data_IF_622495505974
#
_entry.id   IF_622495505974
#
_cell.length_a   1.000
_cell.length_b   1.000
_cell.length_c   1.000
_cell.angle_alpha   90.00
_cell.angle_beta   90.00
_cell.angle_gamma   90.00
#
_symmetry.space_group_name_H-M   'P 1'
#
loop_
_entity.id
_entity.type
_entity.pdbx_description
1 polymer ?
#
# COMPACT_ATOMS: atom_id res chain seq x y z
N UNK A 1 6.28 22.48 -6.57
CA UNK A 1 5.94 22.07 -5.88
C UNK A 1 6.00 20.54 -7.43
N UNK A 2 6.58 19.43 -7.43
CA UNK A 2 6.76 18.15 -8.50
C UNK A 2 5.99 17.47 -7.57
N UNK A 3 5.27 16.30 -8.53
CA UNK A 3 4.33 14.87 -8.42
C UNK A 3 5.01 14.33 -9.37
N UNK A 4 5.53 12.85 -8.45
CA UNK A 4 6.26 12.00 -9.42
C UNK A 4 5.61 10.65 -8.61
N UNK A 5 5.01 10.16 -9.84
CA UNK A 5 4.63 8.55 -9.55
C UNK A 5 5.85 7.23 -9.04
N UNK A 6 5.63 7.34 -7.62
CA UNK A 6 6.97 6.81 -6.65
C UNK A 6 6.86 5.27 -6.96
N UNK A 7 5.63 4.53 -7.15
CA UNK A 7 5.32 3.09 -6.92
C UNK A 7 3.81 3.16 -7.37
N UNK A 8 3.49 1.86 -8.13
CA UNK A 8 2.57 1.43 -8.85
C UNK A 8 2.23 -0.63 -8.43
N UNK A 9 0.95 -0.58 -8.03
CA UNK A 9 0.86 -1.95 -8.99
C UNK A 9 -0.44 -2.28 -10.29
N UNK A 10 -0.92 -0.85 -10.08
CA UNK A 10 -1.32 -0.71 -11.10
C UNK A 10 -0.48 -0.67 -12.91
N UNK A 11 -1.43 -1.28 -13.96
CA UNK A 11 -2.70 -1.59 -14.29
C UNK A 11 -2.70 -3.02 -14.37
N UNK A 12 -2.12 -3.71 -12.86
CA UNK A 12 -2.66 -5.25 -12.92
C UNK A 12 -2.69 -5.36 -11.69
N UNK A 13 -4.07 -5.14 -11.14
CA UNK A 13 -4.40 -5.44 -9.54
C UNK A 13 -3.19 -6.48 -8.96
N UNK A 14 -3.01 -6.56 -7.48
CA UNK A 14 -2.26 -7.83 -7.08
C UNK A 14 -3.36 -8.40 -6.42
N UNK A 15 -3.39 -10.05 -6.95
CA UNK A 15 -4.36 -10.86 -6.12
C UNK A 15 -4.10 -11.74 -4.99
N UNK A 16 -4.57 -11.50 -3.95
CA UNK A 16 -3.77 -12.46 -2.62
C UNK A 16 -4.87 -13.74 -2.55
N UNK A 17 -4.96 -14.51 -2.19
CA UNK A 17 -5.83 -15.58 -1.60
C UNK A 17 -5.73 -15.16 -0.04
N UNK A 18 -7.46 -15.78 -0.25
CA UNK A 18 -7.87 -15.25 1.45
C UNK A 18 -7.32 -15.67 2.55
N UNK A 19 -6.86 -14.99 3.41
CA UNK A 19 -5.82 -15.85 4.71
C UNK A 19 -4.45 -15.27 4.17
N UNK A 20 -3.75 -14.69 3.52
CA UNK A 20 -2.30 -14.96 2.97
C UNK A 20 -2.53 -13.35 3.26
N UNK A 21 -0.62 -13.03 3.56
CA UNK A 21 -0.30 -11.69 3.22
C UNK A 21 0.62 -11.73 1.99
N UNK A 22 0.88 -10.78 1.59
CA UNK A 22 1.88 -10.37 0.00
C UNK A 22 2.46 -9.04 0.16
N UNK A 23 3.62 -9.01 0.30
CA UNK A 23 4.35 -7.49 -0.03
C UNK A 23 4.12 -7.85 -1.30
N UNK A 24 3.57 -6.08 -1.31
CA UNK A 24 3.50 -5.72 -2.64
C UNK A 24 4.70 -4.98 -3.34
N UNK A 25 5.52 -4.39 -2.41
CA UNK A 25 6.50 -3.80 -3.14
C UNK A 25 7.17 -2.77 -1.90
N UNK A 26 8.57 -2.59 -2.47
CA UNK A 26 9.35 -1.29 -1.75
C UNK A 26 9.67 0.11 -2.88
N UNK A 27 9.23 0.92 -2.05
CA UNK A 27 9.58 2.57 -2.65
C UNK A 27 10.67 3.12 -1.71
N UNK A 28 11.68 3.63 -2.31
CA UNK A 28 12.44 4.80 -2.00
C UNK A 28 11.79 6.12 -1.52
N UNK A 29 11.68 6.51 -0.47
CA UNK A 29 10.82 7.76 -0.44
C UNK A 29 12.07 9.33 0.10
N UNK A 30 12.96 8.62 0.38
CA UNK A 30 13.70 9.86 0.83
C UNK A 30 14.11 11.12 0.46
N UNK A 31 13.89 11.39 -1.35
CA UNK A 31 13.91 12.04 -2.10
C UNK A 31 12.60 13.04 -1.65
N UNK A 32 11.19 12.64 -0.45
CA UNK A 32 10.72 13.16 -0.98
C UNK A 32 10.15 13.36 0.54
N UNK A 33 9.46 14.73 0.27
CA UNK A 33 8.96 15.49 1.65
C UNK A 33 7.53 14.88 2.21
N UNK A 34 6.34 14.58 0.96
CA UNK A 34 5.33 13.72 1.28
C UNK A 34 4.91 13.02 0.53
N UNK A 35 3.83 12.10 0.99
CA UNK A 35 3.62 10.96 -0.54
C UNK A 35 2.41 10.96 -0.12
N UNK A 36 1.02 10.47 -1.26
CA UNK A 36 0.22 10.49 -1.12
C UNK A 36 0.14 8.84 -1.37
N UNK A 37 -0.75 7.93 -0.88
CA UNK A 37 -1.43 6.85 -1.46
C UNK A 37 -2.61 7.09 -1.74
N UNK A 38 -2.89 6.37 -2.57
CA UNK A 38 -3.97 5.87 -3.41
C UNK A 38 -4.07 4.14 -3.56
N UNK A 39 -5.12 3.67 -2.43
CA UNK A 39 -5.21 2.32 -2.61
C UNK A 39 -6.62 1.91 -3.37
N UNK A 40 -6.99 0.86 -4.30
CA UNK A 40 -8.27 0.34 -4.29
C UNK A 40 -8.68 -0.80 -4.74
N UNK A 41 -9.49 -1.56 -3.45
CA UNK A 41 -9.96 -2.79 -3.77
C UNK A 41 -10.59 -2.92 -5.09
N UNK A 42 -10.52 -4.09 -5.37
CA UNK A 42 -11.41 -4.18 -7.03
C UNK A 42 -12.90 -5.22 -6.69
N UNK A 43 -13.33 -4.99 -8.06
CA UNK A 43 -14.81 -5.68 -8.09
C UNK A 43 -14.66 -6.85 -7.71
N UNK A 44 -15.74 -7.60 -7.22
CA UNK A 44 -15.16 -9.13 -7.00
C UNK A 44 -14.58 -9.54 -5.85
N UNK A 45 -13.82 -8.28 -5.29
CA UNK A 45 -13.06 -9.59 -4.20
C UNK A 45 -13.66 -10.19 -3.06
N UNK A 46 -13.03 -11.45 -2.31
CA UNK A 46 -13.49 -12.16 -1.82
C UNK A 46 -14.15 -11.45 0.02
N UNK A 47 -13.18 -10.77 0.33
CA UNK A 47 -13.50 -10.01 1.28
C UNK A 47 -12.29 -8.79 1.58
N UNK A 48 -12.27 -8.19 2.98
CA UNK A 48 -11.35 -6.76 3.03
C UNK A 48 -9.86 -7.30 3.14
N UNK A 49 -9.68 -5.87 2.80
CA UNK A 49 -7.64 -6.42 2.71
C UNK A 49 -7.65 -5.15 3.48
N UNK A 50 -6.29 -5.63 4.57
CA UNK A 50 -5.17 -4.50 5.18
C UNK A 50 -4.16 -4.05 4.51
N UNK A 51 -4.16 -3.10 4.24
CA UNK A 51 -2.81 -2.58 3.94
C UNK A 51 -2.10 -1.96 5.10
N UNK A 52 -1.26 -2.49 4.88
CA UNK A 52 0.36 -2.08 5.85
C UNK A 52 0.98 -1.49 5.44
N UNK A 53 1.75 -0.04 6.06
CA UNK A 53 2.94 0.14 5.54
C UNK A 53 4.19 0.33 6.54
N UNK A 54 5.19 0.39 6.24
CA UNK A 54 5.89 0.12 7.26
C UNK A 54 7.25 0.69 6.91
N UNK A 55 7.85 1.51 7.54
CA UNK A 55 9.05 2.54 7.70
C UNK A 55 10.28 1.52 7.63
N UNK A 56 11.55 1.42 6.54
CA UNK A 56 12.46 0.77 7.35
C UNK A 56 13.66 2.27 7.14
N UNK A 57 14.72 2.08 7.85
CA UNK A 57 15.94 2.32 7.48
C UNK A 57 17.08 1.81 7.60
N UNK A 58 17.73 1.90 6.07
CA UNK A 58 18.82 0.86 5.86
C UNK A 58 18.34 -0.09 5.51
N UNK A 59 18.57 -1.41 6.41
CA UNK A 59 17.80 -2.65 6.22
C UNK A 59 17.26 -3.08 7.54
N UNK A 60 16.58 -2.37 8.30
CA UNK A 60 15.95 -2.36 9.57
C UNK A 60 14.59 -1.68 9.66
N UNK A 61 13.88 -2.61 10.44
CA UNK A 61 12.42 -1.78 10.39
C UNK A 61 12.51 -1.35 11.59
N UNK A 62 11.92 0.40 11.40
CA UNK A 62 11.67 1.25 12.38
C UNK A 62 10.28 1.12 12.72
N UNK A 63 9.27 1.67 12.02
CA UNK A 63 8.30 1.43 12.67
C UNK A 63 6.98 1.47 11.44
N UNK A 64 5.41 0.74 12.30
CA UNK A 64 4.56 0.79 11.39
C UNK A 64 4.16 2.48 10.88
N UNK A 65 4.03 3.03 9.96
CA UNK A 65 3.28 4.20 9.49
C UNK A 65 2.21 4.36 9.50
N UNK A 66 1.10 2.83 8.87
CA UNK A 66 -0.17 3.52 9.14
C UNK A 66 -0.49 1.75 8.91
N UNK A 67 -1.89 1.45 9.48
CA UNK A 67 -2.92 0.27 8.58
C UNK A 67 -3.78 0.63 8.44
N UNK A 68 -4.64 0.66 7.21
CA UNK A 68 -5.67 1.02 6.14
C UNK A 68 -6.40 -0.66 5.84
N UNK A 69 -7.73 -0.48 6.17
CA UNK A 69 -8.52 -1.47 6.09
C UNK A 69 -9.65 -1.03 4.87
N UNK A 70 -9.41 -1.70 3.76
CA UNK A 70 -10.26 -2.00 2.54
C UNK A 70 -11.31 -2.87 2.44
N UNK A 71 -12.59 -2.34 2.46
CA UNK A 71 -13.65 -3.30 2.15
C UNK A 71 -13.68 -3.22 0.69
N UNK A 72 -14.44 -4.66 -0.33
CA UNK A 72 -14.66 -4.47 -1.56
C UNK A 72 -15.50 -3.57 -2.07
N UNK A 73 -15.02 -2.91 -3.01
CA UNK A 73 -14.83 -2.03 -3.92
C UNK A 73 -14.63 -0.59 -3.29
N UNK A 74 -13.78 -0.66 -2.34
CA UNK A 74 -13.27 0.76 -1.42
C UNK A 74 -11.98 1.43 -1.98
N UNK A 75 -12.19 2.61 -2.06
CA UNK A 75 -10.62 3.21 -2.39
C UNK A 75 -10.65 4.40 -1.54
N UNK A 76 -9.36 4.13 -0.92
CA UNK A 76 -8.39 4.92 0.39
C UNK A 76 -7.79 5.75 -0.36
N UNK A 77 -7.23 6.94 -0.29
CA UNK A 77 -6.54 8.27 -0.40
C UNK A 77 -6.26 8.65 1.45
N UNK A 78 -4.50 8.99 0.99
CA UNK A 78 -3.77 9.08 2.77
C UNK A 78 -2.60 10.44 2.09
N UNK A 79 -2.38 10.84 2.70
CA UNK A 79 -1.02 11.56 2.67
C UNK A 79 0.04 11.26 3.78
N UNK A 80 0.86 11.49 3.96
CA UNK A 80 1.85 11.34 4.53
C UNK A 80 3.05 12.23 4.79
N UNK A 81 3.43 12.71 5.69
CA UNK A 81 5.02 12.70 5.88
C UNK A 81 5.63 11.85 6.16
N UNK A 82 7.01 11.86 5.60
CA UNK A 82 7.79 10.93 5.64
C UNK A 82 8.85 10.74 6.15
N UNK A 83 8.81 10.36 7.55
CA UNK A 83 10.58 9.77 8.23
C UNK A 83 10.98 9.06 7.96
N UNK A 84 11.99 8.81 7.16
CA UNK A 84 12.89 7.70 6.52
C UNK A 84 13.27 7.57 5.58
N UNK A 85 13.94 6.38 4.76
CA UNK A 85 14.50 6.34 3.84
C UNK A 85 13.97 5.25 2.86
N UNK A 86 13.22 4.28 3.23
CA UNK A 86 12.42 3.37 2.52
C UNK A 86 10.86 2.69 3.10
N UNK A 87 9.93 2.74 2.18
CA UNK A 87 8.52 2.54 2.46
C UNK A 87 8.22 0.77 1.98
N UNK A 88 7.87 0.00 2.84
CA UNK A 88 7.49 -1.48 2.51
C UNK A 88 5.96 -1.18 2.73
N UNK A 89 5.19 -2.21 1.64
CA UNK A 89 4.04 -2.29 1.45
C UNK A 89 3.15 -3.76 1.95
N UNK A 90 2.85 -3.76 2.68
CA UNK A 90 1.99 -5.33 2.74
C UNK A 90 0.77 -5.19 2.46
N UNK A 91 -0.05 -6.48 1.86
CA UNK A 91 -1.61 -6.30 2.23
C UNK A 91 -1.72 -7.87 3.00
N UNK A 92 -2.68 -7.68 3.83
CA UNK A 92 -3.62 -8.99 3.91
C UNK A 92 -4.60 -9.23 3.68
N UNK A 93 -4.58 -10.39 2.77
CA UNK A 93 -6.47 -10.87 2.59
C UNK A 93 -7.02 -11.02 4.12
N UNK A 94 -8.00 -10.82 4.40
CA UNK A 94 -8.71 -11.28 5.51
C UNK A 94 -9.21 -12.89 5.44
N UNK A 95 -9.32 -13.57 6.50
CA UNK A 95 -10.13 -14.21 6.41
C UNK A 95 -11.84 -13.75 6.02
N UNK A 96 -12.27 -14.74 5.09
CA UNK A 96 -13.86 -14.46 4.85
C UNK A 96 -14.59 -15.48 3.89
N UNK A 97 -13.88 -16.65 3.42
CA UNK A 97 -14.40 -17.51 2.58
C UNK A 97 -13.21 -18.12 2.19
N UNK A 98 -13.62 -18.26 0.30
CA UNK A 98 -12.63 -19.18 -0.31
C UNK A 98 -12.54 -17.69 -1.61
N UNK A 99 -11.37 -18.47 -2.44
CA UNK A 99 -11.21 -17.07 -2.98
C UNK A 99 -10.05 -16.23 -2.64
N UNK A 100 -9.95 -15.05 -3.62
CA UNK A 100 -8.72 -13.85 -3.36
C UNK A 100 -9.46 -12.50 -3.86
N UNK A 101 -8.60 -11.55 -3.03
CA UNK A 101 -9.26 -10.32 -3.28
C UNK A 101 -7.52 -9.61 -3.94
N UNK A 102 -8.59 -8.46 -4.76
CA UNK A 102 -7.84 -8.01 -5.66
C UNK A 102 -7.27 -6.98 -5.13
N UNK A 103 -6.31 -5.84 -5.38
CA UNK A 103 -5.94 -4.55 -4.75
C UNK A 103 -5.00 -3.82 -5.69
N UNK A 104 -5.16 -2.31 -5.80
CA UNK A 104 -4.46 -1.91 -6.68
C UNK A 104 -3.65 -0.40 -5.82
N UNK A 105 -2.79 -0.21 -5.55
CA UNK A 105 -1.73 0.63 -4.79
C UNK A 105 -1.13 1.24 -5.68
N UNK A 106 -1.41 2.79 -5.33
CA UNK A 106 -0.51 3.88 -5.92
C UNK A 106 -0.08 4.95 -5.26
N UNK A 107 1.56 5.11 -5.44
CA UNK A 107 2.37 6.15 -4.30
C UNK A 107 2.52 6.85 -5.57
N UNK A 108 2.14 8.42 -4.66
CA UNK A 108 2.99 9.77 -5.74
C UNK A 108 3.58 10.05 -4.43
N UNK A 109 5.16 10.76 -4.86
CA UNK A 109 5.75 11.79 -3.83
C UNK A 109 5.31 13.02 -4.54
N UNK A 110 6.08 13.96 -3.47
CA UNK A 110 6.68 15.53 -3.93
C UNK A 110 7.40 15.85 -2.92
N UNK A 111 8.45 17.40 -3.62
CA UNK A 111 8.80 18.08 -3.27
C UNK A 111 8.54 19.44 -2.89
N UNK A 112 9.04 20.63 -1.96
CA UNK A 112 8.84 21.43 -2.14
C UNK A 112 10.22 22.30 -2.61
#
# INVERSE_FOLDING_TARGET
MATTLAFRTHPGAVSIPVGQTQKLGEVDVKSYERIRLVADERVGSAGPVVIRLTITEGNELVAQLDTLTLQPHAQITRVYEVPGTKLDIFADALAGGSGSSSVDVLIYGWTE
#
